data_IF_258285739359
#
_entry.id   IF_258285739359
#
_cell.length_a   1.000
_cell.length_b   1.000
_cell.length_c   1.000
_cell.angle_alpha   90.00
_cell.angle_beta   90.00
_cell.angle_gamma   90.00
#
_symmetry.space_group_name_H-M   'P 1'
#
loop_
_entity.id
_entity.type
_entity.pdbx_description
1 polymer ?
#
# COMPACT_ATOMS: atom_id res chain seq x y z
N UNK A 1 15.88 18.11 -4.22
CA UNK A 1 14.30 16.72 -4.61
C UNK A 1 13.65 18.08 -5.12
N UNK A 2 12.68 18.10 -5.99
CA UNK A 2 11.69 18.79 -6.35
C UNK A 2 10.52 18.46 -5.19
N UNK A 3 9.69 19.60 -5.44
CA UNK A 3 8.41 19.67 -4.14
C UNK A 3 7.46 18.82 -4.54
N UNK A 4 7.30 18.02 -5.93
CA UNK A 4 6.64 16.74 -6.60
C UNK A 4 6.87 15.96 -5.91
N UNK A 5 8.36 15.43 -5.74
CA UNK A 5 8.82 14.55 -5.53
C UNK A 5 8.62 14.47 -3.96
N UNK A 6 8.82 15.11 -3.20
CA UNK A 6 8.35 15.05 -1.74
C UNK A 6 7.00 15.04 -1.81
N UNK A 7 5.97 15.36 -2.16
CA UNK A 7 4.54 15.21 -1.84
C UNK A 7 4.25 13.93 -1.96
N UNK A 8 4.68 13.71 -3.50
CA UNK A 8 4.36 11.68 -3.81
C UNK A 8 5.08 10.94 -2.56
N UNK A 9 6.42 10.97 -1.99
CA UNK A 9 6.69 10.21 -1.30
C UNK A 9 5.81 10.65 -0.01
N UNK A 10 5.32 11.94 0.50
CA UNK A 10 4.35 11.85 1.73
C UNK A 10 2.99 10.56 1.50
N UNK A 11 2.85 10.85 0.15
CA UNK A 11 1.52 10.11 -0.26
C UNK A 11 1.75 8.47 0.10
N UNK A 12 3.02 7.91 -0.80
CA UNK A 12 3.46 6.64 -0.10
C UNK A 12 3.24 6.23 1.38
N UNK A 13 3.99 7.21 2.50
CA UNK A 13 4.24 7.40 3.76
C UNK A 13 2.65 7.14 4.03
N UNK A 14 1.97 8.35 3.82
CA UNK A 14 -0.03 8.23 4.60
C UNK A 14 -0.50 7.16 3.87
N UNK A 15 -0.59 6.60 2.67
CA UNK A 15 -1.53 5.42 2.16
C UNK A 15 -0.24 4.09 2.82
N UNK A 16 0.80 3.72 3.02
CA UNK A 16 1.29 3.16 4.00
C UNK A 16 0.33 3.17 5.04
N UNK A 17 0.86 3.79 5.89
CA UNK A 17 0.17 4.34 7.40
C UNK A 17 -1.36 3.84 7.79
N UNK A 18 -2.15 4.15 6.39
CA UNK A 18 -3.94 4.15 6.40
C UNK A 18 -4.10 2.70 5.88
N UNK A 19 -3.21 2.15 5.38
CA UNK A 19 -3.09 0.39 4.98
C UNK A 19 -3.04 -0.28 6.30
N UNK A 20 -2.03 0.08 6.93
CA UNK A 20 -1.68 -0.84 8.20
C UNK A 20 -2.43 -1.01 9.44
N UNK A 21 -3.32 0.61 9.63
CA UNK A 21 -4.17 0.77 10.08
C UNK A 21 -5.65 0.09 10.46
N UNK A 22 -5.69 -0.20 8.69
CA UNK A 22 -6.66 -1.06 8.32
C UNK A 22 -7.56 -2.07 9.74
N UNK A 23 -6.49 -2.99 9.66
CA UNK A 23 -7.28 -4.40 10.92
C UNK A 23 -7.89 -3.48 11.92
N UNK A 24 -7.15 -2.01 12.36
CA UNK A 24 -7.70 -1.15 13.66
C UNK A 24 -9.04 -0.71 13.09
N UNK A 25 -9.24 0.12 12.10
CA UNK A 25 -10.34 0.13 10.98
C UNK A 25 -11.45 -0.29 11.11
N UNK A 26 -11.51 -1.90 10.82
CA UNK A 26 -11.94 -3.13 10.57
C UNK A 26 -12.98 -3.46 11.51
N UNK A 27 -11.44 -3.83 13.21
CA UNK A 27 -12.26 -3.93 14.49
C UNK A 27 -13.51 -2.90 15.41
N UNK A 28 -13.32 -1.75 14.68
CA UNK A 28 -13.62 -0.50 15.27
C UNK A 28 -15.15 0.33 14.69
N UNK A 29 -15.15 0.88 13.28
CA UNK A 29 -16.29 1.49 12.26
C UNK A 29 -16.59 0.50 11.06
N UNK A 30 -15.88 -0.79 10.75
CA UNK A 30 -16.37 -1.08 9.49
C UNK A 30 -16.98 -2.36 10.25
N UNK A 31 -16.78 -3.24 10.80
CA UNK A 31 -17.43 -4.32 11.31
C UNK A 31 -19.00 -4.14 11.26
N UNK A 32 -19.37 -3.30 12.11
CA UNK A 32 -21.01 -3.19 12.04
C UNK A 32 -21.42 -2.81 10.98
N UNK A 33 -20.86 -2.37 9.94
CA UNK A 33 -21.20 -1.97 8.49
C UNK A 33 -21.32 -3.10 7.59
N UNK A 34 -20.67 -4.43 8.17
CA UNK A 34 -21.15 -5.43 6.91
C UNK A 34 -22.14 -6.17 6.50
N UNK A 35 -23.01 -4.97 6.37
CA UNK A 35 -24.36 -5.75 5.73
C UNK A 35 -25.14 -5.28 4.55
N UNK A 36 -26.60 -5.88 4.45
CA UNK A 36 -26.78 -5.10 2.81
C UNK A 36 -27.25 -4.00 3.58
N UNK A 37 -27.95 -3.45 2.90
CA UNK A 37 -28.61 -1.68 3.03
C UNK A 37 -27.32 -0.77 2.91
N UNK A 38 -27.49 0.26 3.60
CA UNK A 38 -27.13 1.94 3.70
C UNK A 38 -26.16 1.89 4.75
N UNK A 39 -24.87 2.04 4.82
CA UNK A 39 -23.87 1.83 6.18
C UNK A 39 -24.03 3.24 6.74
N UNK A 40 -23.58 3.45 7.81
CA UNK A 40 -23.56 4.75 8.43
C UNK A 40 -22.44 5.79 7.59
N UNK A 41 -22.79 6.75 7.74
CA UNK A 41 -21.95 7.64 7.43
C UNK A 41 -20.37 7.65 7.77
N UNK A 42 -20.14 7.69 8.91
CA UNK A 42 -18.96 7.42 9.59
C UNK A 42 -18.07 5.51 9.19
N UNK A 43 -18.97 4.93 9.05
CA UNK A 43 -18.42 3.33 8.37
C UNK A 43 -18.42 3.72 6.84
N UNK A 44 -18.88 4.29 6.34
CA UNK A 44 -18.74 4.71 5.14
C UNK A 44 -17.87 5.46 4.43
N UNK A 45 -17.36 6.88 5.45
CA UNK A 45 -16.03 7.53 5.54
C UNK A 45 -14.85 6.88 5.93
N UNK A 46 -15.00 6.07 6.76
CA UNK A 46 -13.66 4.76 6.91
C UNK A 46 -13.38 3.77 5.72
N UNK A 47 -14.55 3.67 5.16
CA UNK A 47 -14.49 2.34 4.17
C UNK A 47 -13.40 3.52 2.93
N UNK A 48 -14.36 4.40 2.70
CA UNK A 48 -13.53 5.25 1.35
C UNK A 48 -11.74 5.50 2.23
N UNK A 49 -11.61 5.72 3.26
CA UNK A 49 -10.54 6.27 3.63
C UNK A 49 -8.88 5.26 4.05
N UNK A 50 -9.85 4.00 4.34
CA UNK A 50 -8.69 2.69 4.72
C UNK A 50 -9.02 1.67 3.59
N UNK A 51 -9.81 1.73 2.43
CA UNK A 51 -9.63 0.88 1.51
C UNK A 51 -9.34 1.52 0.63
N UNK A 52 -10.12 2.65 0.09
CA UNK A 52 -9.59 3.22 -1.89
C UNK A 52 -8.52 3.86 -0.98
N UNK A 53 -8.48 4.80 -0.43
CA UNK A 53 -7.68 6.07 -0.43
C UNK A 53 -6.38 5.83 -0.74
N UNK A 54 -5.73 4.71 0.45
CA UNK A 54 -4.71 3.89 0.45
C UNK A 54 -3.62 3.74 -0.73
N UNK A 55 -4.34 2.19 -1.66
CA UNK A 55 -3.87 2.28 -2.47
C UNK A 55 -3.65 3.54 -3.39
N UNK A 56 -4.17 4.09 -3.79
CA UNK A 56 -3.71 5.45 -4.78
C UNK A 56 -3.78 5.99 -4.58
N UNK A 57 -2.76 6.62 -2.79
CA UNK A 57 -1.89 7.03 -1.82
C UNK A 57 -0.54 6.70 -2.58
N UNK A 58 -0.68 5.24 -2.17
CA UNK A 58 1.02 4.18 -2.68
C UNK A 58 1.31 4.30 -4.22
N UNK A 59 -0.08 4.20 -4.88
CA UNK A 59 0.74 4.94 -6.31
C UNK A 59 1.37 5.91 -6.42
N UNK A 60 1.85 7.28 -5.96
CA UNK A 60 1.68 7.92 -5.84
C UNK A 60 3.81 7.74 -4.82
N UNK A 61 3.02 7.29 -3.78
CA UNK A 61 4.81 7.03 -3.62
C UNK A 61 5.27 6.10 -4.19
N UNK A 62 5.04 4.87 -5.32
CA UNK A 62 5.52 4.60 -5.74
C UNK A 62 5.87 5.15 -7.21
N UNK A 63 5.71 6.14 -7.48
CA UNK A 63 6.30 7.31 -8.64
C UNK A 63 7.61 7.78 -7.63
N UNK A 64 7.07 8.46 -6.78
CA UNK A 64 8.92 8.62 -6.37
C UNK A 64 9.87 7.82 -5.73
N UNK A 65 9.27 6.49 -5.97
CA UNK A 65 10.10 5.50 -5.74
C UNK A 65 10.73 4.95 -6.84
N UNK A 66 10.28 4.79 -7.61
CA UNK A 66 10.50 4.47 -9.52
C UNK A 66 11.75 5.46 -9.70
N UNK A 67 11.34 7.08 -9.54
CA UNK A 67 12.54 7.81 -9.92
C UNK A 67 13.77 7.98 -9.08
N UNK A 68 13.42 7.61 -7.61
CA UNK A 68 14.65 7.67 -6.86
C UNK A 68 15.26 5.92 -7.13
N UNK A 69 14.79 4.80 -7.69
CA UNK A 69 15.79 3.99 -8.41
C UNK A 69 16.20 4.12 -9.93
N UNK A 70 15.93 5.01 -10.67
CA UNK A 70 16.27 5.59 -11.83
C UNK A 70 16.08 3.97 -13.14
N UNK A 71 17.16 3.85 -13.43
CA UNK A 71 17.67 2.85 -14.43
C UNK A 71 18.03 1.96 -13.66
N UNK A 72 18.66 2.17 -12.42
CA UNK A 72 19.51 0.81 -11.62
C UNK A 72 18.68 0.35 -11.19
N UNK A 73 17.62 0.42 -11.27
CA UNK A 73 16.14 -0.80 -11.01
C UNK A 73 16.18 -2.22 -11.52
N UNK A 74 16.70 -1.94 -12.49
CA UNK A 74 16.86 -3.27 -13.55
C UNK A 74 15.54 -3.62 -13.99
N UNK A 75 15.58 -4.82 -14.64
CA UNK A 75 14.31 -5.28 -14.77
C UNK A 75 13.56 -5.82 -14.10
N UNK A 76 14.45 -6.77 -12.88
CA UNK A 76 13.12 -6.97 -11.84
C UNK A 76 12.63 -6.22 -10.53
N UNK A 77 12.97 -4.83 -10.84
CA UNK A 77 12.49 -3.19 -10.70
C UNK A 77 11.34 -3.27 -11.46
N UNK A 78 11.92 -2.62 -12.75
CA UNK A 78 10.77 -2.40 -13.64
C UNK A 78 9.78 -3.07 -13.80
N UNK A 79 9.82 -4.28 -13.67
CA UNK A 79 8.40 -5.73 -13.37
C UNK A 79 7.89 -5.38 -12.53
N UNK A 80 8.80 -5.16 -11.43
CA UNK A 80 7.89 -5.15 -9.68
C UNK A 80 7.07 -3.93 -9.94
N UNK A 81 8.26 -2.77 -10.08
CA UNK A 81 7.02 -1.47 -10.22
C UNK A 81 5.90 -1.27 -10.99
N UNK A 82 6.06 -2.24 -12.46
CA UNK A 82 4.59 -1.88 -13.32
C UNK A 82 3.65 -2.81 -12.43
N UNK A 83 4.08 -4.27 -12.36
CA UNK A 83 3.18 -4.98 -11.14
C UNK A 83 2.54 -4.91 -10.10
N UNK A 84 3.51 -3.82 -9.33
CA UNK A 84 3.09 -3.26 -8.11
C UNK A 84 1.70 -2.07 -8.00
N UNK A 85 2.07 -1.71 -9.60
CA UNK A 85 1.15 -0.54 -9.57
C UNK A 85 -0.15 -0.56 -10.24
N UNK A 86 -0.06 -1.89 -10.94
CA UNK A 86 -1.10 -2.32 -11.44
C UNK A 86 -2.24 -2.81 -10.76
N UNK A 87 -1.42 -3.87 -10.04
CA UNK A 87 -2.06 -4.32 -8.57
C UNK A 87 -2.84 -3.06 -7.63
N UNK A 88 -1.87 -2.09 -7.18
CA UNK A 88 -2.66 -1.08 -6.79
C UNK A 88 -3.61 -0.40 -7.09
N UNK A 89 -4.29 -0.50 -8.60
CA UNK A 89 -4.78 0.45 -9.45
C UNK A 89 -6.21 -0.35 -9.35
N UNK A 90 -6.15 -1.94 -9.69
CA UNK A 90 -6.95 -2.53 -9.50
C UNK A 90 -7.49 -2.33 -8.24
N UNK A 91 -7.12 -3.20 -7.11
CA UNK A 91 -7.18 -2.91 -5.64
C UNK A 91 -8.10 -1.57 -5.64
N UNK A 92 -7.48 -0.68 -5.59
CA UNK A 92 -7.92 0.89 -5.87
C UNK A 92 -9.83 1.05 -6.76
N UNK A 93 -9.31 0.40 -7.79
CA UNK A 93 -10.73 -0.08 -8.07
C UNK A 93 -12.10 -0.96 -7.86
N UNK A 94 -11.52 -1.85 -7.61
CA UNK A 94 -12.21 -2.86 -6.87
C UNK A 94 -12.87 -2.53 -5.57
N UNK A 95 -11.81 -2.06 -4.46
CA UNK A 95 -12.38 -1.18 -3.32
C UNK A 95 -13.83 -0.11 -3.64
N UNK A 96 -13.31 0.62 -4.38
CA UNK A 96 -14.30 1.92 -5.03
C UNK A 96 -15.71 1.42 -5.45
N UNK A 97 -15.57 0.25 -6.09
CA UNK A 97 -17.16 -0.60 -6.76
C UNK A 97 -17.63 -1.08 -5.24
N UNK A 98 -17.20 -1.55 -4.59
CA UNK A 98 -17.64 -2.20 -3.30
C UNK A 98 -18.24 -1.25 -2.58
N UNK A 99 -17.13 -0.15 -1.99
CA UNK A 99 -17.59 0.69 -0.97
C UNK A 99 -18.60 2.08 -1.54
N UNK A 100 -18.53 2.33 -2.89
CA UNK A 100 -19.76 2.89 -3.49
C UNK A 100 -21.00 2.02 -3.61
N UNK A 101 -21.26 0.76 -3.78
CA UNK A 101 -22.22 0.00 -4.17
C UNK A 101 -22.89 0.53 -2.54
N UNK A 102 -22.31 -0.16 -1.34
CA UNK A 102 -22.80 -0.21 -0.24
C UNK A 102 -23.00 1.04 0.57
N UNK A 103 -22.63 1.95 -0.36
CA UNK A 103 -22.69 3.90 0.61
C UNK A 103 -24.11 4.20 -0.14
N UNK A 104 -24.67 3.39 -1.23
CA UNK A 104 -25.63 3.65 -1.55
C UNK A 104 -26.91 2.72 -1.34
N UNK A 105 -26.38 2.00 -0.61
CA UNK A 105 -27.82 0.71 0.05
C UNK A 105 -27.59 -0.36 -1.09
N UNK A 106 -26.56 -0.74 -1.72
CA UNK A 106 -26.55 -1.61 -2.71
C UNK A 106 -25.87 -2.96 -1.55
N UNK A 107 -25.66 -3.67 -2.14
CA UNK A 107 -24.94 -5.41 -1.46
C UNK A 107 -23.33 -5.21 -2.28
N UNK A 108 -22.19 -6.13 -1.40
CA UNK A 108 -21.43 -6.45 -2.11
C UNK A 108 -21.19 -7.04 -3.57
N UNK A 109 -20.27 -6.62 -4.32
CA UNK A 109 -20.53 -6.80 -5.76
C UNK A 109 -19.14 -7.85 -6.09
N UNK A 110 -19.73 -8.67 -6.50
CA UNK A 110 -18.81 -9.70 -6.72
C UNK A 110 -17.79 -9.60 -7.11
N UNK A 111 -17.69 -8.56 -8.76
CA UNK A 111 -16.70 -7.95 -9.48
C UNK A 111 -15.80 -6.87 -9.11
N UNK A 112 -16.44 -5.95 -8.42
CA UNK A 112 -15.48 -5.41 -6.99
C UNK A 112 -14.41 -6.24 -5.94
N UNK A 113 -15.10 -7.10 -5.33
CA UNK A 113 -14.36 -8.27 -4.86
C UNK A 113 -13.25 -9.36 -4.99
N UNK A 114 -13.49 -9.57 -6.39
CA UNK A 114 -12.58 -10.06 -7.76
C UNK A 114 -11.77 -9.50 -7.84
N UNK A 115 -11.28 -8.21 -8.54
CA UNK A 115 -11.05 -7.22 -8.89
C UNK A 115 -9.79 -6.48 -7.81
N UNK A 116 -10.65 -6.51 -6.48
CA UNK A 116 -9.66 -5.92 -5.16
C UNK A 116 -8.58 -7.31 -4.91
N UNK A 117 -8.84 -9.05 -5.02
CA UNK A 117 -8.17 -10.35 -4.66
C UNK A 117 -6.95 -9.67 -5.74
N UNK A 118 -7.48 -9.75 -7.30
CA UNK A 118 -6.72 -10.20 -8.23
C UNK A 118 -5.56 -9.01 -8.14
N UNK A 119 -5.79 -7.83 -7.73
CA UNK A 119 -4.87 -6.60 -7.69
C UNK A 119 -4.12 -7.06 -6.34
N UNK A 120 -4.46 -7.59 -5.08
CA UNK A 120 -3.67 -7.69 -3.76
C UNK A 120 -2.40 -8.93 -4.56
N UNK A 121 -3.18 -9.92 -5.25
CA UNK A 121 -2.49 -10.64 -5.57
C UNK A 121 -1.32 -10.22 -6.56
N UNK A 122 -1.45 -9.67 -7.63
CA UNK A 122 -0.61 -8.85 -8.53
C UNK A 122 0.27 -7.80 -7.81
N UNK A 123 -0.17 -7.17 -6.84
CA UNK A 123 0.95 -5.92 -6.04
C UNK A 123 1.63 -6.60 -5.43
N UNK A 124 1.41 -8.15 -4.67
CA UNK A 124 2.46 -8.87 -3.69
C UNK A 124 3.37 -9.22 -4.38
N UNK A 125 2.90 -9.53 -5.83
CA UNK A 125 3.93 -10.26 -6.66
C UNK A 125 5.24 -9.43 -7.30
N UNK A 126 4.23 -8.15 -7.59
CA UNK A 126 5.06 -7.06 -7.83
C UNK A 126 5.88 -6.32 -6.55
N UNK A 127 5.36 -6.61 -5.71
CA UNK A 127 6.02 -5.90 -4.15
C UNK A 127 7.42 -6.92 -3.81
N UNK A 128 6.95 -8.16 -4.04
CA UNK A 128 8.58 -9.31 -4.06
C UNK A 128 9.59 -8.76 -4.96
N UNK A 129 9.44 -8.58 -6.08
CA UNK A 129 10.28 -8.22 -6.90
C UNK A 129 10.92 -6.99 -6.57
N UNK A 130 10.39 -5.99 -6.56
CA UNK A 130 10.36 -4.44 -6.35
C UNK A 130 11.29 -4.04 -4.99
N UNK A 131 10.59 -5.01 -3.49
CA UNK A 131 11.43 -4.83 -2.57
C UNK A 131 13.07 -5.33 -2.93
N UNK A 132 13.15 -6.48 -3.47
CA UNK A 132 14.63 -7.26 -3.73
C UNK A 132 15.20 -5.96 -4.67
N UNK A 133 14.54 -5.85 -5.55
CA UNK A 133 15.09 -4.36 -6.21
C UNK A 133 16.02 -3.27 -5.38
N UNK A 134 15.06 -2.62 -4.26
CA UNK A 134 15.05 -1.85 -3.57
C UNK A 134 16.12 -2.08 -2.13
N UNK A 135 16.76 -3.58 -2.06
CA UNK A 135 17.39 -3.95 -0.80
C UNK A 135 19.16 -4.24 -1.78
N UNK A 136 18.42 -4.36 -3.31
CA UNK A 136 19.92 -4.59 -3.76
C UNK A 136 20.80 -3.03 -3.89
N UNK A 137 19.62 -2.20 -4.37
CA UNK A 137 20.10 -0.71 -5.42
C UNK A 137 20.10 0.19 -4.43
N UNK A 138 19.54 0.26 -2.68
CA UNK A 138 19.48 1.21 -1.60
C UNK A 138 20.35 1.01 -0.63
N UNK A 139 21.47 1.97 -0.96
CA UNK A 139 22.17 1.94 0.64
C UNK A 139 21.82 2.56 1.92
N UNK A 140 20.16 3.01 2.21
CA UNK A 140 20.19 3.45 2.99
C UNK A 140 19.34 2.89 3.56
N UNK A 141 19.43 2.45 5.39
CA UNK A 141 18.64 1.16 6.01
C UNK A 141 17.55 0.99 5.84
N UNK A 142 16.82 2.50 6.11
CA UNK A 142 15.17 2.38 6.21
C UNK A 142 14.71 2.26 4.86
N UNK A 143 15.11 2.40 3.93
CA UNK A 143 15.38 2.27 2.13
C UNK A 143 14.87 0.22 2.45
N UNK A 144 16.41 -0.24 2.73
CA UNK A 144 16.16 -1.42 2.96
C UNK A 144 15.56 -2.04 3.40
N UNK A 145 15.06 -1.90 5.08
CA UNK A 145 14.22 -2.43 5.47
C UNK A 145 12.67 -2.20 5.36
N UNK A 146 12.22 -1.42 4.02
CA UNK A 146 11.17 -1.15 3.65
C UNK A 146 11.13 -2.04 2.14
N UNK A 147 11.73 -2.08 1.76
CA UNK A 147 11.92 -3.39 0.52
C UNK A 147 12.33 -4.39 1.24
N UNK A 148 12.55 -4.73 2.46
CA UNK A 148 12.64 -6.52 3.25
C UNK A 148 11.24 -6.59 3.31
N UNK A 149 10.89 -5.49 4.30
CA UNK A 149 9.08 -5.79 4.45
C UNK A 149 8.52 -6.20 3.27
N UNK A 150 8.64 -5.43 2.07
CA UNK A 150 7.79 -5.70 0.80
C UNK A 150 8.12 -7.37 0.10
N UNK A 151 9.29 -7.63 0.48
CA UNK A 151 9.94 -8.49 0.13
C UNK A 151 9.25 -10.15 0.90
N UNK A 152 9.02 -9.59 1.89
CA UNK A 152 8.51 -10.49 3.11
C UNK A 152 7.19 -10.86 3.34
N UNK A 153 6.60 -9.48 2.11
CA UNK A 153 4.93 -8.78 3.17
C UNK A 153 3.80 -10.63 2.94
N UNK A 154 3.86 -11.30 1.75
CA UNK A 154 3.12 -12.61 2.36
C UNK A 154 3.69 -13.93 2.90
N UNK A 155 4.88 -13.96 3.06
CA UNK A 155 4.98 -15.17 4.28
C UNK A 155 4.92 -14.22 5.64
N UNK A 156 4.96 -12.99 5.80
CA UNK A 156 4.58 -12.41 7.49
C UNK A 156 2.89 -12.41 7.13
N UNK A 157 2.64 -12.23 5.69
CA UNK A 157 0.90 -11.95 6.10
C UNK A 157 0.44 -13.10 5.83
N UNK A 158 1.26 -14.39 5.68
CA UNK A 158 0.49 -15.45 6.00
C UNK A 158 0.95 -15.76 7.47
N UNK A 159 1.97 -15.88 8.15
CA UNK A 159 2.36 -15.91 9.17
C UNK A 159 1.06 -15.26 10.56
N UNK A 160 0.89 -13.85 9.96
CA UNK A 160 0.06 -13.20 11.15
C UNK A 160 -1.42 -13.64 10.58
N UNK A 161 -2.12 -14.24 9.54
CA UNK A 161 -3.33 -14.65 9.49
C UNK A 161 -3.47 -16.05 9.92
N UNK A 162 -2.25 -16.81 9.90
CA UNK A 162 -1.94 -18.27 10.59
C UNK A 162 -2.17 -18.61 11.91
N UNK A 163 -1.13 -17.19 12.64
CA UNK A 163 -1.41 -17.17 14.52
C UNK A 163 -3.19 -16.40 14.70
N UNK A 164 -3.17 -15.31 13.77
CA UNK A 164 -4.40 -14.57 14.13
C UNK A 164 -5.74 -15.71 14.29
N UNK A 165 -5.85 -16.43 13.23
CA UNK A 165 -6.76 -17.65 13.14
C UNK A 165 -6.95 -18.49 14.68
N UNK A 166 -5.70 -18.62 14.90
CA UNK A 166 -5.16 -19.53 15.96
C UNK A 166 -5.72 -19.14 17.44
N UNK A 167 -5.92 -17.49 17.75
CA UNK A 167 -6.16 -16.91 18.66
C UNK A 167 -8.11 -16.16 18.87
N UNK A 168 -8.14 -15.94 17.54
CA UNK A 168 -9.60 -15.71 17.20
C UNK A 168 -9.93 -15.85 15.96
N UNK A 169 -10.78 -17.14 15.58
CA UNK A 169 -11.05 -17.93 14.31
C UNK A 169 -12.07 -17.13 13.64
N UNK A 170 -12.56 -16.14 14.50
CA UNK A 170 -14.20 -15.27 13.88
C UNK A 170 -13.79 -13.61 14.15
N UNK A 171 -12.64 -13.53 14.00
CA UNK A 171 -12.03 -12.35 14.04
C UNK A 171 -11.70 -11.68 12.48
N UNK A 172 -12.29 -11.09 12.24
CA UNK A 172 -11.68 -10.69 10.03
C UNK A 172 -10.91 -10.07 10.30
N UNK A 173 -10.42 -9.36 11.17
CA UNK A 173 -9.85 -8.07 11.48
C UNK A 173 -7.93 -8.59 11.47
N UNK A 174 -8.03 -10.14 11.42
CA UNK A 174 -6.68 -10.86 11.36
C UNK A 174 -6.64 -11.20 9.73
N UNK A 175 -7.36 -11.13 9.09
CA UNK A 175 -7.78 -11.46 7.52
C UNK A 175 -7.05 -9.78 7.44
N UNK A 176 -7.61 -8.77 7.16
CA UNK A 176 -6.88 -7.53 6.99
C UNK A 176 -5.80 -7.48 7.39
N UNK A 177 -5.39 -7.89 8.99
CA UNK A 177 -3.78 -7.69 9.38
C UNK A 177 -3.27 -8.06 8.31
N UNK A 178 -2.93 -9.55 8.22
CA UNK A 178 -2.54 -10.64 7.32
C UNK A 178 -1.64 -9.78 5.66
N UNK A 179 -3.04 -9.08 4.89
CA UNK A 179 -2.79 -8.21 3.77
C UNK A 179 -2.38 -6.69 3.56
N UNK A 180 -2.47 -6.37 5.28
CA UNK A 180 -2.26 -5.06 5.18
C UNK A 180 -0.64 -4.53 5.79
N UNK A 181 -0.62 -5.26 6.71
CA UNK A 181 -0.06 -5.11 7.77
C UNK A 181 1.77 -4.91 7.04
N UNK A 182 2.05 -5.65 6.39
CA UNK A 182 3.76 -5.87 6.23
C UNK A 182 3.80 -5.12 5.17
N UNK A 183 2.92 -5.08 4.45
CA UNK A 183 2.94 -4.00 2.92
C UNK A 183 2.28 -2.42 3.48
N UNK A 184 1.92 -2.01 4.18
CA UNK A 184 1.45 -1.17 4.66
C UNK A 184 3.00 -0.43 5.19
N UNK A 185 3.66 -0.93 6.18
CA UNK A 185 4.74 -0.79 7.35
C UNK A 185 6.12 -0.76 6.22
N UNK A 186 6.01 -1.42 5.00
CA UNK A 186 6.96 -1.00 3.81
C UNK A 186 6.86 0.71 3.37
N UNK A 187 5.83 0.69 2.67
CA UNK A 187 5.59 1.73 2.68
C UNK A 187 5.62 3.25 3.12
N UNK A 188 5.28 2.85 4.40
CA UNK A 188 6.04 3.90 5.78
C UNK A 188 7.29 4.01 5.86
N UNK A 189 7.95 2.90 6.09
CA UNK A 189 9.22 3.04 6.10
C UNK A 189 9.98 3.65 4.62
N UNK A 190 9.35 3.26 3.62
CA UNK A 190 9.81 3.67 1.76
C UNK A 190 9.44 5.32 1.89
N UNK A 191 8.51 5.84 2.18
CA UNK A 191 8.27 7.18 1.92
C UNK A 191 9.12 7.90 2.78
N UNK A 192 9.25 7.42 4.17
CA UNK A 192 10.41 8.27 4.83
C UNK A 192 11.60 8.19 4.42
N UNK A 193 12.14 6.95 4.07
CA UNK A 193 13.73 6.93 2.77
C UNK A 193 13.44 8.25 2.41
N UNK A 194 12.37 8.63 0.99
CA UNK A 194 12.63 9.20 0.23
C UNK A 194 12.50 10.54 0.41
N UNK A 195 11.72 11.09 1.42
CA UNK A 195 11.89 12.39 2.46
C UNK A 195 13.21 12.35 2.66
N UNK A 196 13.96 11.68 3.58
CA UNK A 196 15.25 12.08 4.40
C UNK A 196 16.17 12.29 2.86
N UNK A 197 15.97 11.62 1.84
CA UNK A 197 17.08 11.81 0.97
C UNK A 197 17.67 13.77 0.33
N UNK A 198 18.98 13.88 0.69
CA UNK A 198 19.46 15.32 0.30
C UNK A 198 19.07 15.56 -0.61
N UNK A 199 18.72 17.24 -0.66
CA UNK A 199 18.09 17.44 -1.74
C UNK A 199 19.73 17.93 -2.36
N UNK A 200 19.79 17.59 -3.73
CA UNK A 200 21.16 17.85 -4.49
C UNK A 200 20.81 19.81 -4.46
N UNK A 201 21.91 20.10 -3.37
CA UNK A 201 22.02 21.75 -4.07
C UNK A 201 22.75 22.04 -5.63
N UNK A 202 21.99 22.21 -6.56
CA UNK A 202 22.64 22.96 -7.72
C UNK A 202 23.74 24.33 -7.10
N UNK A 203 24.52 24.10 -6.86
CA UNK A 203 25.73 25.15 -6.87
C UNK A 203 25.67 25.88 -8.05
N UNK A 204 25.32 26.95 -8.00
CA UNK A 204 25.89 27.80 -9.12
C UNK A 204 26.90 27.82 -9.67
N UNK A 205 27.34 27.30 -10.83
CA UNK A 205 28.84 27.18 -11.58
C UNK A 205 29.28 28.81 -11.12
N UNK A 206 30.49 28.66 -10.58
CA UNK A 206 31.50 29.87 -10.85
C UNK A 206 31.25 30.77 -11.69
N UNK A 207 30.77 32.08 -12.29
CA UNK A 207 31.17 32.92 -13.00
C UNK A 207 32.19 33.32 -13.40
N UNK A 208 33.30 32.66 -14.10
CA UNK A 208 33.94 33.11 -14.68
C UNK A 208 34.37 34.07 -16.07
#
# INVERSE_FOLDING_TARGET
>A
MSTTTSRSATGGLVGGALWALLPVAWATVLADGAGAGAIPLASATAAWVFLVLPPVLILAGLAALRRALGGDAGRAGAVGTALTGAGLAAMAVGNAIEVASITTGGAEVALGHITFLLGFLVSTIGGVLLGVAVVRRRAGSLARAGGLLLALALPLGIGIGALGGLVSPENDAWFWAAISVPAGLAWVLLGRSLQSAPAIRHEPAPAF
#
